data_IF_661015921806
#
_entry.id   IF_661015921806
#
_cell.length_a   1.000
_cell.length_b   1.000
_cell.length_c   1.000
_cell.angle_alpha   90.00
_cell.angle_beta   90.00
_cell.angle_gamma   90.00
#
_symmetry.space_group_name_H-M   'P 1'
#
loop_
_entity.id
_entity.type
_entity.pdbx_description
1 polymer ?
#
# COMPACT_ATOMS: atom_id res chain seq x y z
N UNK A 1 -16.73 3.62 9.27
CA UNK A 1 -15.64 3.97 8.77
C UNK A 1 -14.09 2.97 8.22
N UNK A 2 -13.20 3.79 7.72
CA UNK A 2 -12.20 2.59 7.61
C UNK A 2 -11.11 3.43 8.82
N UNK A 3 -11.17 4.79 9.50
CA UNK A 3 -10.48 5.08 10.38
C UNK A 3 -11.10 4.99 11.75
N UNK A 4 -11.92 4.01 11.98
CA UNK A 4 -12.31 3.11 13.06
C UNK A 4 -12.30 1.99 13.27
N UNK A 5 -11.43 1.24 12.19
CA UNK A 5 -10.99 0.20 11.75
C UNK A 5 -9.92 -0.04 12.37
N UNK A 6 -9.75 -1.45 13.19
CA UNK A 6 -7.88 -2.06 13.61
C UNK A 6 -7.40 -2.49 11.93
N UNK A 7 -6.22 -2.13 12.02
CA UNK A 7 -5.39 -3.03 10.77
C UNK A 7 -5.42 -3.95 10.56
N UNK A 8 -5.85 -4.96 11.28
CA UNK A 8 -6.20 -6.54 10.35
C UNK A 8 -7.57 -6.35 10.45
N UNK A 9 -8.32 -6.15 10.44
CA UNK A 9 -9.98 -5.21 9.91
C UNK A 9 -9.64 -4.81 8.58
N UNK A 10 -8.76 -3.75 8.37
CA UNK A 10 -8.34 -3.28 7.40
C UNK A 10 -8.00 -4.53 6.30
N UNK A 11 -7.02 -5.15 6.67
CA UNK A 11 -6.13 -6.06 5.80
C UNK A 11 -7.51 -7.42 5.50
N UNK A 12 -8.38 -7.32 6.61
CA UNK A 12 -9.52 -8.58 6.18
C UNK A 12 -10.16 -7.76 4.79
N UNK A 13 -11.21 -6.37 5.30
CA UNK A 13 -11.71 -5.97 4.57
C UNK A 13 -10.64 -5.91 3.09
N UNK A 14 -9.77 -5.63 2.68
CA UNK A 14 -8.84 -5.74 1.66
C UNK A 14 -9.17 -6.40 0.87
N UNK A 15 -8.57 -7.66 1.54
CA UNK A 15 -8.51 -8.93 1.11
C UNK A 15 -9.73 -9.69 0.24
N UNK A 16 -10.75 -9.36 1.04
CA UNK A 16 -12.84 -9.44 0.73
C UNK A 16 -12.25 -8.94 -0.54
N UNK A 17 -11.95 -7.63 -0.97
CA UNK A 17 -12.25 -6.93 -1.79
C UNK A 17 -11.57 -7.47 -3.34
N UNK A 18 -10.45 -7.65 -2.99
CA UNK A 18 -9.45 -8.14 -4.12
C UNK A 18 -10.20 -9.43 -4.31
N UNK A 19 -10.41 -10.56 -3.39
CA UNK A 19 -11.09 -11.66 -3.79
C UNK A 19 -12.33 -11.58 -4.52
N UNK A 20 -13.65 -10.94 -4.80
CA UNK A 20 -14.22 -9.97 -5.16
C UNK A 20 -14.06 -9.36 -6.89
N UNK A 21 -13.02 -9.10 -6.84
CA UNK A 21 -12.66 -8.26 -8.15
C UNK A 21 -12.07 -9.58 -9.03
N UNK A 22 -11.17 -10.45 -8.37
CA UNK A 22 -10.48 -12.03 -8.98
C UNK A 22 -11.83 -13.02 -9.74
N UNK A 23 -12.84 -12.39 -8.60
CA UNK A 23 -14.36 -13.18 -9.20
C UNK A 23 -14.97 -12.84 -10.04
N UNK A 24 -15.17 -11.70 -9.96
CA UNK A 24 -15.90 -10.24 -11.42
C UNK A 24 -14.79 -10.41 -12.68
N UNK A 25 -13.45 -11.03 -12.39
CA UNK A 25 -12.46 -10.99 -13.41
C UNK A 25 -12.40 -12.23 -14.31
N UNK A 26 -13.23 -13.39 -13.61
CA UNK A 26 -13.10 -14.95 -14.03
C UNK A 26 -12.54 -15.50 -13.85
N UNK A 27 -11.00 -15.10 -12.81
CA UNK A 27 -10.23 -16.07 -12.03
C UNK A 27 -10.10 -16.60 -11.59
N UNK A 28 -9.23 -18.01 -10.97
CA UNK A 28 -9.13 -18.89 -10.03
C UNK A 28 -8.11 -18.28 -9.28
N UNK A 29 -7.82 -18.56 -8.04
CA UNK A 29 -6.63 -18.46 -6.91
C UNK A 29 -5.20 -18.72 -7.64
N UNK A 30 -5.30 -19.93 -8.72
CA UNK A 30 -3.79 -20.90 -9.20
C UNK A 30 -4.06 -19.97 -10.73
N UNK A 31 -5.08 -19.32 -11.38
CA UNK A 31 -4.93 -18.30 -12.43
C UNK A 31 -3.76 -17.48 -11.92
N UNK A 32 -4.69 -16.71 -10.57
CA UNK A 32 -3.75 -15.30 -10.14
C UNK A 32 -2.15 -15.46 -9.27
N UNK A 33 -2.23 -16.72 -9.24
CA UNK A 33 -1.03 -17.05 -8.58
C UNK A 33 -0.11 -17.13 -9.64
N UNK A 34 -0.10 -18.24 -10.40
CA UNK A 34 0.73 -17.99 -11.51
C UNK A 34 1.10 -16.91 -12.19
N UNK A 35 0.23 -15.63 -12.81
CA UNK A 35 0.32 -14.65 -13.04
C UNK A 35 1.49 -13.73 -12.22
N UNK A 36 0.72 -14.08 -11.23
CA UNK A 36 1.72 -12.91 -10.01
C UNK A 36 3.05 -13.14 -9.77
N UNK A 37 3.40 -14.75 -10.33
CA UNK A 37 4.84 -15.46 -9.91
C UNK A 37 4.67 -15.95 -8.29
N UNK A 38 3.55 -16.27 -7.82
CA UNK A 38 3.46 -16.99 -6.23
C UNK A 38 2.79 -18.06 -6.12
N UNK A 39 2.63 -18.34 -4.93
CA UNK A 39 2.33 -19.36 -4.36
C UNK A 39 0.29 -19.14 -4.31
N UNK A 40 -0.44 -20.19 -4.84
CA UNK A 40 -1.67 -20.09 -3.99
C UNK A 40 -2.11 -19.92 -2.94
N UNK A 41 -1.63 -20.37 -2.06
CA UNK A 41 -1.64 -20.39 -0.75
C UNK A 41 -0.83 -18.77 -0.25
N UNK A 42 -0.42 -17.82 -0.85
CA UNK A 42 0.05 -16.26 -0.94
C UNK A 42 -1.18 -16.04 -1.36
N UNK A 43 -1.99 -16.46 -2.33
CA UNK A 43 -2.91 -15.38 -2.56
C UNK A 43 -3.71 -15.81 -1.76
N UNK A 44 -4.17 -16.82 -1.34
CA UNK A 44 -5.27 -17.57 -0.38
C UNK A 44 -5.20 -16.51 1.05
N UNK A 45 -3.76 -16.16 1.27
CA UNK A 45 -3.87 -15.29 2.84
C UNK A 45 -3.94 -14.04 2.56
N UNK A 46 -3.62 -13.73 1.32
CA UNK A 46 -3.98 -12.04 0.93
C UNK A 46 -5.59 -11.87 1.16
N UNK A 47 -6.25 -12.73 0.21
CA UNK A 47 -7.55 -12.39 0.39
C UNK A 47 -8.37 -13.04 1.84
N UNK A 48 -7.80 -13.42 2.56
CA UNK A 48 -7.91 -13.63 4.12
C UNK A 48 -7.53 -12.67 4.95
N UNK A 49 -6.73 -11.54 4.16
CA UNK A 49 -6.59 -10.80 4.93
C UNK A 49 -5.26 -10.96 6.02
N UNK A 50 -4.49 -11.84 5.83
CA UNK A 50 -3.07 -11.92 6.72
C UNK A 50 -1.98 -11.21 6.19
N UNK A 51 -1.31 -10.77 6.68
CA UNK A 51 -0.04 -10.04 6.51
C UNK A 51 0.90 -10.33 5.83
N UNK A 52 1.36 -9.59 5.44
CA UNK A 52 2.04 -9.92 4.12
C UNK A 52 2.78 -9.22 3.25
N UNK A 53 4.01 -9.38 2.60
CA UNK A 53 5.12 -8.08 2.42
C UNK A 53 4.61 -6.91 1.23
N UNK A 54 4.83 -5.81 1.06
CA UNK A 54 4.13 -4.94 0.07
C UNK A 54 4.49 -5.32 -1.11
N UNK A 55 5.63 -6.12 -1.47
CA UNK A 55 5.52 -6.57 -2.60
C UNK A 55 5.00 -7.39 -3.65
N UNK A 56 4.20 -8.77 -2.48
CA UNK A 56 3.51 -9.88 -2.94
C UNK A 56 1.82 -9.05 -2.97
N UNK A 57 1.42 -8.16 -2.40
CA UNK A 57 0.23 -6.77 -2.58
C UNK A 57 0.36 -6.51 -4.00
N UNK A 58 1.67 -6.29 -3.96
CA UNK A 58 2.06 -5.13 -5.28
C UNK A 58 1.94 -6.04 -6.65
N UNK A 59 2.25 -6.98 -6.64
CA UNK A 59 1.98 -8.43 -7.65
C UNK A 59 0.70 -8.70 -7.80
N UNK A 60 -0.25 -8.95 -6.71
CA UNK A 60 -1.85 -8.71 -6.91
C UNK A 60 -2.24 -7.87 -7.51
N UNK A 61 -1.94 -6.73 -6.92
CA UNK A 61 -3.05 -5.45 -7.35
C UNK A 61 -2.79 -4.93 -8.79
N UNK A 62 -1.84 -5.43 -9.45
CA UNK A 62 -0.96 -5.46 -10.45
C UNK A 62 -1.41 -6.63 -11.80
N UNK A 63 -1.98 -7.48 -11.38
CA UNK A 63 -2.20 -8.49 -12.40
C UNK A 63 -4.17 -8.01 -12.19
N UNK A 64 -4.60 -7.65 -11.14
CA UNK A 64 -6.13 -7.16 -10.97
C UNK A 64 -6.41 -6.03 -11.58
N UNK A 65 -5.24 -5.10 -11.90
CA UNK A 65 -5.59 -3.57 -13.04
C UNK A 65 -5.51 -2.81 -12.09
N UNK A 66 -5.38 -2.84 -10.63
CA UNK A 66 -5.34 -1.79 -9.88
C UNK A 66 -4.34 -0.95 -9.39
N UNK A 67 -3.34 -1.34 -10.11
CA UNK A 67 -1.97 -0.28 -9.52
C UNK A 67 -2.10 0.97 -10.06
N UNK A 68 -2.56 1.67 -11.07
CA UNK A 68 -2.72 3.08 -11.07
C UNK A 68 -3.72 3.99 -9.99
N UNK A 69 -4.48 3.17 -9.43
CA UNK A 69 -4.98 3.50 -8.14
C UNK A 69 -4.37 4.14 -7.46
N UNK A 70 -2.33 3.78 -7.42
CA UNK A 70 -1.72 4.18 -6.07
C UNK A 70 -1.40 5.28 -6.13
N UNK A 71 -1.79 6.21 -7.31
CA UNK A 71 -1.52 7.86 -7.55
C UNK A 71 -2.42 8.27 -6.72
N UNK A 72 -3.40 8.07 -6.37
CA UNK A 72 -4.65 8.31 -5.33
C UNK A 72 -4.36 7.99 -4.02
N UNK A 73 -3.49 6.90 -3.77
CA UNK A 73 -3.58 6.38 -2.34
C UNK A 73 -1.86 6.85 -1.80
N UNK A 74 -1.09 7.22 -2.93
CA UNK A 74 0.03 8.08 -2.50
C UNK A 74 0.30 8.31 -3.40
N UNK A 75 -0.10 9.96 -3.73
CA UNK A 75 -0.21 11.37 -4.46
C UNK A 75 1.68 11.49 -4.46
N UNK A 76 2.49 12.12 -5.56
CA UNK A 76 3.58 12.64 -5.56
C UNK A 76 3.66 14.19 -5.22
N UNK A 77 4.49 14.17 -3.64
CA UNK A 77 4.69 15.25 -3.24
C UNK A 77 5.55 16.39 -4.11
N UNK A 78 4.78 17.46 -4.28
CA UNK A 78 5.18 18.55 -5.09
C UNK A 78 5.89 19.33 -4.50
N UNK A 79 7.01 20.02 -4.64
CA UNK A 79 7.80 21.01 -3.68
C UNK A 79 7.20 22.17 -4.21
N UNK A 80 6.76 23.07 -3.15
CA UNK A 80 6.72 24.50 -3.68
C UNK A 80 7.80 25.25 -4.26
N UNK A 81 7.41 26.36 -5.55
CA UNK A 81 8.76 27.11 -5.67
C UNK A 81 9.11 27.58 -4.13
N UNK A 82 8.33 28.26 -3.14
CA UNK A 82 9.11 28.95 -2.18
C UNK A 82 9.57 27.74 -1.35
N UNK A 83 9.61 26.53 -0.99
CA UNK A 83 9.83 25.86 -0.07
C UNK A 83 11.43 25.28 -0.86
N UNK A 84 11.54 25.23 -2.23
CA UNK A 84 12.56 24.97 -2.63
C UNK A 84 13.84 26.62 -2.77
N UNK A 85 13.13 27.33 -2.55
CA UNK A 85 14.02 28.68 -2.13
C UNK A 85 14.15 28.84 -0.53
N UNK A 86 12.98 28.23 0.17
CA UNK A 86 13.59 28.13 1.99
C UNK A 86 14.38 26.82 2.14
N UNK A 87 14.74 26.01 0.91
CA UNK A 87 16.01 24.79 1.50
C UNK A 87 16.56 25.22 0.44
N UNK A 88 17.29 26.49 -0.03
CA UNK A 88 18.34 26.32 -1.31
C UNK A 88 18.29 25.48 -1.98
N UNK A 89 17.69 24.86 -2.91
CA UNK A 89 17.63 23.63 -3.14
C UNK A 89 18.09 22.55 -2.98
N UNK A 90 18.46 22.25 -1.55
CA UNK A 90 19.12 21.09 -1.02
C UNK A 90 17.33 20.24 -0.33
N UNK A 91 16.86 18.90 -0.67
CA UNK A 91 15.97 18.49 -0.46
C UNK A 91 16.37 18.09 0.88
N UNK A 92 15.74 17.87 2.08
CA UNK A 92 15.48 17.38 3.28
C UNK A 92 15.00 15.85 2.81
N UNK A 93 16.04 15.15 3.10
CA UNK A 93 16.08 13.18 3.40
C UNK A 93 15.27 13.16 5.20
N UNK A 94 15.75 13.62 6.08
CA UNK A 94 15.28 13.28 7.60
C UNK A 94 14.92 14.31 8.03
N UNK A 95 13.10 14.17 9.08
CA UNK A 95 13.45 14.84 10.04
C UNK A 95 14.64 14.08 11.81
N UNK A 96 14.75 15.24 12.45
CA UNK A 96 15.45 15.27 13.53
C UNK A 96 15.00 15.73 14.61
N UNK A 97 14.18 15.41 15.59
CA UNK A 97 13.91 16.43 16.71
C UNK A 97 15.36 16.32 18.03
N UNK A 98 15.67 17.68 17.78
CA UNK A 98 16.03 17.85 19.08
C UNK A 98 15.84 17.60 20.19
N UNK A 99 15.85 17.04 21.33
CA UNK A 99 15.19 17.23 22.53
C UNK A 99 15.55 18.67 22.98
N UNK A 100 14.81 19.42 23.55
CA UNK A 100 15.02 20.97 23.93
C UNK A 100 14.82 20.33 25.35
N UNK A 101 16.28 20.40 26.36
CA UNK A 101 16.98 20.30 27.18
C UNK A 101 16.25 21.82 28.11
N UNK A 102 14.78 21.49 28.70
CA UNK A 102 13.79 22.75 28.92
C UNK A 102 14.33 21.91 30.27
N UNK A 103 14.61 21.63 31.15
CA UNK A 103 14.22 20.67 32.43
C UNK A 103 14.59 22.49 33.27
N UNK A 104 13.27 22.65 34.38
CA UNK A 104 13.18 23.85 35.08
C UNK A 104 14.20 23.59 36.30
#
# INVERSE_FOLDING_TARGET
MWQEMSNPAVLAKIGHRLKDIRIKQNMTQGELAERAGMSILTVANIEKGKPVSMLLFLCVIRELGLLENLELLIPETKISPIELKRMQGKKRHRVRHTKDNNNE
#
